data_IF_216364476000
#
_entry.id   IF_216364476000
#
_cell.length_a   1.000
_cell.length_b   1.000
_cell.length_c   1.000
_cell.angle_alpha   90.00
_cell.angle_beta   90.00
_cell.angle_gamma   90.00
#
_symmetry.space_group_name_H-M   'P 1'
#
loop_
_entity.id
_entity.type
_entity.pdbx_description
1 polymer ?
#
# COMPACT_ATOMS: atom_id res chain seq x y z
N UNK A 1 -17.80 3.00 -16.98
CA UNK A 1 -17.90 4.52 -16.64
C UNK A 1 -16.31 4.76 -15.93
N UNK A 2 -15.98 5.92 -16.40
CA UNK A 2 -14.70 6.47 -15.59
C UNK A 2 -15.29 7.98 -15.27
N UNK A 3 -16.06 8.04 -14.39
CA UNK A 3 -16.83 9.34 -14.19
C UNK A 3 -16.62 9.73 -12.42
N UNK A 4 -15.62 9.26 -12.10
CA UNK A 4 -15.37 9.65 -10.73
C UNK A 4 -13.33 9.39 -10.74
N UNK A 5 -13.48 10.00 -9.89
CA UNK A 5 -11.40 9.96 -9.87
C UNK A 5 -11.04 8.75 -8.96
N UNK A 6 -10.17 7.88 -9.50
CA UNK A 6 -9.82 6.73 -9.57
C UNK A 6 -9.06 5.82 -10.49
N UNK A 7 -8.81 4.93 -10.24
CA UNK A 7 -7.93 3.87 -10.96
C UNK A 7 -9.49 3.24 -11.82
N UNK A 8 -8.84 1.92 -12.55
CA UNK A 8 -9.60 1.02 -13.25
C UNK A 8 -10.48 0.76 -12.19
N UNK A 9 -11.77 -0.12 -12.37
CA UNK A 9 -12.67 -0.64 -11.37
C UNK A 9 -12.64 -2.74 -11.29
N UNK A 10 -11.24 -3.10 -12.34
CA UNK A 10 -10.84 -4.01 -13.08
C UNK A 10 -9.69 -4.60 -12.80
N UNK A 11 -8.47 -5.58 -12.39
CA UNK A 11 -7.37 -5.87 -12.02
C UNK A 11 -6.41 -5.94 -13.21
N UNK A 12 -6.48 -4.26 -13.90
CA UNK A 12 -5.57 -3.71 -14.99
C UNK A 12 -4.43 -3.26 -14.07
N UNK A 13 -3.42 -3.07 -14.70
CA UNK A 13 -2.04 -2.65 -14.12
C UNK A 13 -2.31 -2.03 -12.86
N UNK A 14 -2.73 -0.83 -12.90
CA UNK A 14 -2.90 -0.04 -11.87
C UNK A 14 -3.37 -0.43 -10.14
N UNK A 15 -4.44 -1.53 -10.50
CA UNK A 15 -4.87 -2.49 -9.40
C UNK A 15 -4.00 -3.18 -8.87
N UNK A 16 -3.48 -4.22 -9.93
CA UNK A 16 -2.73 -5.18 -9.52
C UNK A 16 -1.57 -4.58 -8.83
N UNK A 17 -0.40 -3.45 -9.72
CA UNK A 17 0.22 -3.08 -8.90
C UNK A 17 0.22 -2.68 -7.33
N UNK A 18 -0.90 -2.27 -7.09
CA UNK A 18 -1.57 -1.72 -5.98
C UNK A 18 -1.13 -3.16 -4.74
N UNK A 19 -1.89 -4.07 -5.62
CA UNK A 19 -1.90 -5.17 -4.35
C UNK A 19 -0.51 -5.64 -4.78
N UNK A 20 0.38 -5.50 -5.82
CA UNK A 20 1.55 -6.39 -5.41
C UNK A 20 2.53 -5.41 -3.99
N UNK A 21 2.17 -4.49 -4.18
CA UNK A 21 2.77 -3.42 -3.10
C UNK A 21 2.53 -4.02 -1.88
N UNK A 22 1.32 -4.31 -1.65
CA UNK A 22 0.14 -4.64 -0.09
C UNK A 22 1.14 -6.05 -0.17
N UNK A 23 1.23 -6.65 -1.23
CA UNK A 23 1.89 -7.97 -0.53
C UNK A 23 3.22 -8.20 -0.44
N UNK A 24 4.51 -7.20 -0.72
CA UNK A 24 5.71 -6.88 -1.02
C UNK A 24 5.94 -6.23 1.10
N UNK A 25 4.56 -5.53 1.48
CA UNK A 25 4.53 -5.40 2.61
C UNK A 25 4.98 -3.55 2.52
N UNK A 26 4.63 -3.29 1.49
CA UNK A 26 5.34 -1.28 1.41
C UNK A 26 4.04 -0.67 1.48
N UNK A 27 2.78 -1.36 1.53
CA UNK A 27 1.57 -0.84 1.69
C UNK A 27 0.97 -0.78 3.40
N UNK A 28 0.15 -0.41 4.13
CA UNK A 28 -0.41 -1.06 5.10
C UNK A 28 -1.77 -2.46 4.42
N UNK A 29 -2.15 -3.12 5.32
CA UNK A 29 -2.70 -4.09 4.93
C UNK A 29 -4.55 -3.77 5.10
N UNK A 30 -4.80 -3.92 3.75
CA UNK A 30 -5.78 -3.94 3.41
C UNK A 30 -6.46 -2.33 2.54
N UNK A 31 -5.24 -2.09 1.91
CA UNK A 31 -5.41 -0.83 0.83
C UNK A 31 -5.02 -0.55 0.14
N UNK A 32 -4.82 -1.82 -0.76
CA UNK A 32 -5.17 -1.58 -2.49
C UNK A 32 -6.56 -1.30 -3.02
N UNK A 33 -7.41 -1.52 -2.06
CA UNK A 33 -9.09 -1.84 -3.08
C UNK A 33 -9.88 -0.47 -2.36
N UNK A 34 -9.44 0.03 -1.08
CA UNK A 34 -10.16 1.57 -0.94
C UNK A 34 -10.29 2.58 -2.09
N UNK A 35 -11.10 2.90 -1.90
CA UNK A 35 -11.51 3.69 -3.18
C UNK A 35 -11.00 5.61 -2.63
N UNK A 36 -10.67 6.24 -3.43
CA UNK A 36 -10.58 7.55 -3.13
C UNK A 36 -11.90 8.67 -2.65
N UNK A 37 -11.42 9.24 -1.89
CA UNK A 37 -12.50 10.08 -1.11
C UNK A 37 -13.80 9.24 -0.26
N UNK A 38 -12.89 8.31 0.80
CA UNK A 38 -13.58 8.02 1.77
C UNK A 38 -12.78 8.02 2.58
N UNK A 39 -13.97 7.75 4.12
CA UNK A 39 -13.49 7.93 5.57
C UNK A 39 -12.27 6.97 5.37
N UNK A 40 -12.82 5.78 4.80
CA UNK A 40 -11.65 4.80 4.85
C UNK A 40 -10.20 4.99 4.41
N UNK A 41 -10.11 5.63 3.15
CA UNK A 41 -8.55 6.17 2.23
C UNK A 41 -8.10 6.90 3.40
N UNK A 42 -8.71 8.13 4.08
CA UNK A 42 -8.15 8.85 4.93
C UNK A 42 -7.83 8.87 5.97
N UNK A 43 -8.55 7.71 6.58
CA UNK A 43 -7.59 6.76 8.23
C UNK A 43 -6.39 6.04 7.65
N UNK A 44 -6.77 5.03 6.70
CA UNK A 44 -5.49 4.52 6.20
C UNK A 44 -4.44 5.53 5.97
N UNK A 45 -4.31 6.46 5.36
CA UNK A 45 -3.46 7.71 4.69
C UNK A 45 -2.64 8.22 6.24
N UNK A 46 -3.70 8.21 7.17
CA UNK A 46 -3.64 9.18 8.54
C UNK A 46 -2.58 8.05 9.22
N UNK A 47 -3.10 6.66 9.40
CA UNK A 47 -2.59 5.26 9.70
C UNK A 47 -0.67 5.03 9.18
N UNK A 48 -0.57 5.15 8.10
CA UNK A 48 0.49 5.00 6.88
C UNK A 48 1.71 6.47 7.95
N UNK A 49 0.91 7.88 7.47
CA UNK A 49 1.93 8.56 8.21
C UNK A 49 2.43 8.60 10.04
N UNK A 50 1.40 8.20 10.49
CA UNK A 50 1.40 7.79 11.83
C UNK A 50 2.31 6.59 12.57
N UNK A 51 2.46 5.43 11.86
CA UNK A 51 3.23 4.20 11.45
C UNK A 51 4.72 4.38 11.26
N UNK A 52 4.71 5.38 10.32
CA UNK A 52 6.25 5.84 9.89
C UNK A 52 6.80 6.75 11.21
N UNK A 53 5.92 8.03 11.43
CA UNK A 53 6.70 8.69 12.08
C UNK A 53 6.63 8.06 14.15
N UNK A 54 6.05 6.68 13.81
CA UNK A 54 6.37 6.04 15.37
C UNK A 54 7.29 5.65 15.17
N UNK A 55 8.30 4.85 13.43
CA UNK A 55 9.16 3.62 13.57
C UNK A 55 10.49 5.13 13.72
N UNK A 56 10.68 6.04 12.92
CA UNK A 56 11.27 6.83 13.37
C UNK A 56 11.76 7.44 14.59
N UNK A 57 10.76 7.74 15.45
CA UNK A 57 10.56 7.97 16.93
C UNK A 57 11.49 6.37 17.57
N UNK A 58 11.06 5.38 17.19
CA UNK A 58 11.59 4.39 17.79
C UNK A 58 12.79 4.13 17.13
N UNK A 59 13.68 4.58 16.92
CA UNK A 59 14.98 4.57 15.65
C UNK A 59 14.30 2.76 15.01
N UNK A 60 13.11 2.52 14.88
CA UNK A 60 12.85 1.66 13.79
C UNK A 60 12.80 1.46 12.39
N UNK A 61 13.59 2.75 11.89
CA UNK A 61 13.54 3.01 10.39
C UNK A 61 13.92 1.76 9.64
N UNK A 62 13.17 0.74 8.71
CA UNK A 62 13.20 -0.21 7.90
C UNK A 62 13.44 0.59 6.86
N UNK A 63 14.37 0.48 5.99
CA UNK A 63 15.20 1.51 4.35
C UNK A 63 13.96 0.55 3.22
N UNK A 64 13.47 0.68 2.51
CA UNK A 64 12.52 0.26 1.52
C UNK A 64 13.21 -1.35 0.79
N UNK A 65 14.87 -1.00 0.67
CA UNK A 65 15.63 -1.77 0.13
C UNK A 65 15.84 -3.09 0.98
N UNK A 66 15.83 -2.91 2.42
CA UNK A 66 15.59 -4.07 2.78
C UNK A 66 14.19 -4.81 3.40
N UNK A 67 12.55 -4.32 2.68
CA UNK A 67 11.75 -5.07 2.60
C UNK A 67 11.48 -5.73 1.23
N UNK A 68 12.45 -5.02 -0.15
CA UNK A 68 12.05 -5.29 -1.30
C UNK A 68 13.28 -6.62 -1.17
N UNK A 69 12.76 -7.99 -1.32
CA UNK A 69 13.35 -9.54 -0.92
C UNK A 69 12.93 -9.79 -2.21
N UNK A 70 14.11 -11.04 -2.25
CA UNK A 70 13.13 -12.19 -3.53
C UNK A 70 12.15 -12.53 -2.73
N UNK A 71 11.87 -13.35 -1.14
CA UNK A 71 10.64 -13.34 -0.35
C UNK A 71 9.77 -11.96 -1.12
N UNK A 72 9.87 -10.95 -0.66
CA UNK A 72 8.51 -10.17 -0.89
C UNK A 72 8.09 -10.46 -2.17
N UNK A 73 9.32 -10.21 -3.39
CA UNK A 73 8.79 -10.54 -5.03
C UNK A 73 7.51 -11.63 -4.82
N UNK A 74 8.47 -13.11 -4.48
CA UNK A 74 7.52 -13.73 -4.66
C UNK A 74 6.30 -13.74 -4.31
N UNK A 75 5.96 -13.35 -2.70
CA UNK A 75 4.55 -13.01 -2.17
C UNK A 75 4.06 -12.45 -2.65
N UNK A 76 4.32 -11.14 -3.47
CA UNK A 76 3.22 -10.45 -4.75
C UNK A 76 3.32 -11.26 -6.12
N UNK A 77 3.96 -12.83 -6.25
CA UNK A 77 3.77 -13.15 -7.27
C UNK A 77 2.72 -14.38 -7.07
N UNK A 78 2.27 -14.67 -6.22
CA UNK A 78 1.30 -16.27 -5.60
C UNK A 78 0.01 -15.20 -5.39
#
# INVERSE_FOLDING_TARGET
>A
SFHSPGTCTFFGAANSDQMMMELMGLHLPNSAFVKPNTPMREALTRVAGEHRAEAVKKGRIVQEGRLITEKSIVNANV
#
